data_IF_103908709698
#
_entry.id   IF_103908709698
#
_cell.length_a   1.000
_cell.length_b   1.000
_cell.length_c   1.000
_cell.angle_alpha   90.00
_cell.angle_beta   90.00
_cell.angle_gamma   90.00
#
_symmetry.space_group_name_H-M   'P 1'
#
loop_
_entity.id
_entity.type
_entity.pdbx_description
1 polymer ?
#
# COMPACT_ATOMS: atom_id res chain seq x y z
N UNK A 1 18.36 -7.30 -11.34
CA UNK A 1 18.87 -5.89 -12.13
C UNK A 1 17.63 -5.22 -13.28
N UNK A 2 17.12 -6.50 -13.99
CA UNK A 2 16.56 -6.45 -15.24
C UNK A 2 14.90 -5.81 -14.78
N UNK A 3 14.54 -5.80 -13.29
CA UNK A 3 13.15 -5.53 -12.76
C UNK A 3 13.24 -4.26 -11.68
N UNK A 4 14.57 -3.93 -11.77
CA UNK A 4 15.05 -2.88 -11.06
C UNK A 4 14.64 -1.49 -12.57
N UNK A 5 15.80 -2.03 -13.57
CA UNK A 5 15.68 -1.13 -14.75
C UNK A 5 14.37 -1.37 -15.37
N UNK A 6 13.54 -1.88 -15.39
CA UNK A 6 11.66 -1.97 -16.19
C UNK A 6 11.65 -1.12 -15.11
N UNK A 7 11.09 -1.24 -13.85
CA UNK A 7 10.53 -0.34 -13.12
C UNK A 7 11.00 1.44 -13.02
N UNK A 8 12.20 2.04 -13.17
CA UNK A 8 12.65 2.61 -13.80
C UNK A 8 12.00 3.51 -15.23
N UNK A 9 11.82 2.18 -16.04
CA UNK A 9 11.36 2.59 -17.00
C UNK A 9 10.09 3.32 -16.77
N UNK A 10 9.04 2.53 -16.28
CA UNK A 10 8.06 3.04 -15.89
C UNK A 10 8.04 4.33 -15.09
N UNK A 11 8.53 4.10 -13.96
CA UNK A 11 8.59 5.89 -13.31
C UNK A 11 8.90 6.83 -13.98
N UNK A 12 9.94 6.55 -15.43
CA UNK A 12 10.24 7.83 -16.10
C UNK A 12 9.84 8.05 -17.27
N UNK A 13 9.11 7.18 -18.18
CA UNK A 13 8.75 7.08 -19.56
C UNK A 13 7.72 8.65 -19.99
N UNK A 14 8.11 9.39 -20.62
CA UNK A 14 7.24 9.84 -21.65
C UNK A 14 6.10 9.31 -22.04
N UNK A 15 6.50 8.73 -23.35
CA UNK A 15 5.86 7.83 -24.03
C UNK A 15 4.76 6.61 -23.13
N UNK A 16 3.69 6.47 -23.69
CA UNK A 16 2.87 5.72 -23.03
C UNK A 16 2.85 4.19 -23.52
N UNK A 17 3.58 3.90 -24.50
CA UNK A 17 3.95 2.98 -25.21
C UNK A 17 5.37 2.16 -24.39
N UNK A 18 5.91 2.96 -23.99
CA UNK A 18 7.37 3.24 -23.47
C UNK A 18 7.03 2.29 -21.76
N UNK A 19 5.84 3.10 -21.35
CA UNK A 19 5.44 2.77 -19.93
C UNK A 19 4.57 1.27 -19.78
N UNK A 20 4.23 0.89 -20.80
CA UNK A 20 3.29 -0.43 -20.70
C UNK A 20 4.53 -1.33 -21.09
N UNK A 21 5.15 -1.11 -21.99
CA UNK A 21 6.56 -1.74 -22.65
C UNK A 21 7.43 -2.39 -21.19
N UNK A 22 7.85 -1.14 -20.25
CA UNK A 22 8.33 -1.47 -19.06
C UNK A 22 7.94 -2.04 -17.92
N UNK A 23 6.22 -1.68 -18.08
CA UNK A 23 5.72 -2.83 -16.96
C UNK A 23 5.34 -4.50 -17.21
N UNK A 24 4.90 -4.71 -18.53
CA UNK A 24 5.25 -5.75 -19.19
C UNK A 24 6.75 -6.51 -18.53
N UNK A 25 7.93 -5.51 -18.93
CA UNK A 25 9.01 -6.30 -18.66
C UNK A 25 9.12 -6.37 -17.11
N UNK A 26 8.44 -5.32 -16.45
CA UNK A 26 8.86 -5.42 -14.63
C UNK A 26 7.68 -6.96 -14.35
N UNK A 27 6.87 -7.40 -15.31
CA UNK A 27 5.90 -8.37 -14.66
C UNK A 27 6.34 -9.75 -15.27
N UNK A 28 7.25 -9.92 -16.37
CA UNK A 28 8.00 -10.88 -16.87
C UNK A 28 9.36 -11.23 -15.86
N UNK A 29 10.05 -9.81 -16.02
CA UNK A 29 11.51 -10.55 -15.36
C UNK A 29 11.18 -10.82 -13.78
N UNK A 30 9.83 -10.16 -13.08
CA UNK A 30 9.50 -11.01 -11.50
C UNK A 30 9.21 -12.24 -11.60
N UNK A 31 7.83 -12.59 -12.37
CA UNK A 31 7.74 -14.26 -12.90
C UNK A 31 8.65 -14.91 -13.08
N UNK A 32 9.84 -14.30 -13.73
CA UNK A 32 11.01 -15.54 -14.24
C UNK A 32 12.27 -14.90 -12.86
N UNK A 33 12.07 -14.37 -11.87
CA UNK A 33 13.14 -14.60 -10.55
C UNK A 33 12.31 -15.13 -9.66
N UNK A 34 10.59 -15.55 -9.47
CA UNK A 34 10.07 -15.95 -8.81
C UNK A 34 9.81 -17.67 -9.10
N UNK A 35 9.95 -17.82 -10.78
CA UNK A 35 10.45 -19.21 -10.83
C UNK A 35 11.54 -19.45 -11.08
N UNK A 36 12.37 -18.66 -11.02
CA UNK A 36 14.19 -19.41 -10.76
C UNK A 36 14.38 -20.91 -9.56
N UNK A 37 13.72 -21.13 -8.85
CA UNK A 37 13.71 -22.59 -7.92
C UNK A 37 12.00 -22.79 -7.81
N UNK A 38 12.06 -23.27 -9.02
CA UNK A 38 10.89 -24.19 -9.46
C UNK A 38 10.83 -25.79 -8.65
N UNK A 39 11.89 -25.75 -8.66
CA UNK A 39 12.28 -26.81 -7.57
C UNK A 39 12.11 -27.18 -6.13
N UNK A 40 11.48 -26.10 -5.99
CA UNK A 40 10.69 -26.38 -4.33
C UNK A 40 9.47 -26.34 -4.57
N UNK A 41 8.91 -26.72 -2.86
CA UNK A 41 7.39 -27.08 -3.20
C UNK A 41 6.46 -25.70 -3.12
N UNK A 42 5.17 -25.87 -3.79
CA UNK A 42 4.17 -24.64 -3.85
C UNK A 42 4.85 -23.27 -5.12
N UNK A 43 6.00 -23.51 -5.61
CA UNK A 43 6.85 -22.13 -6.31
C UNK A 43 6.02 -22.66 -7.32
N UNK A 44 5.82 -23.71 -7.91
CA UNK A 44 5.08 -23.56 -9.48
C UNK A 44 3.56 -23.13 -9.35
N UNK A 45 2.91 -23.66 -8.17
CA UNK A 45 1.40 -23.02 -8.01
C UNK A 45 1.50 -21.85 -7.95
N UNK A 46 2.39 -20.65 -7.23
CA UNK A 46 2.59 -19.68 -6.83
C UNK A 46 2.98 -18.78 -7.93
N UNK A 47 3.82 -19.20 -8.88
CA UNK A 47 4.11 -18.79 -10.20
C UNK A 47 2.69 -18.66 -10.95
N UNK A 48 1.80 -19.54 -11.54
CA UNK A 48 0.90 -19.52 -12.25
C UNK A 48 -0.12 -18.99 -11.77
N UNK A 49 -0.49 -18.91 -10.20
CA UNK A 49 -1.25 -17.54 -9.69
C UNK A 49 -0.73 -16.35 -10.10
N UNK A 50 -0.06 -16.61 -9.61
CA UNK A 50 0.53 -14.96 -10.26
C UNK A 50 0.75 -14.56 -11.53
N UNK A 51 1.21 -15.75 -12.44
CA UNK A 51 0.98 -15.08 -14.03
C UNK A 51 -0.21 -15.04 -14.43
N UNK A 52 -1.29 -15.64 -14.00
CA UNK A 52 -2.84 -15.47 -14.31
C UNK A 52 -3.01 -14.20 -14.00
N UNK A 53 -2.83 -13.67 -12.80
CA UNK A 53 -3.60 -12.27 -12.27
C UNK A 53 -2.50 -10.78 -12.83
N UNK A 54 -1.50 -11.12 -13.33
CA UNK A 54 -0.48 -10.19 -14.30
C UNK A 54 -0.57 -10.31 -15.70
N UNK A 55 -1.35 -11.12 -15.76
CA UNK A 55 -2.12 -11.49 -17.28
C UNK A 55 -3.20 -10.92 -17.56
N UNK A 56 -4.15 -10.59 -16.30
CA UNK A 56 -5.11 -10.23 -16.46
C UNK A 56 -5.31 -8.30 -16.36
N UNK A 57 -4.19 -7.90 -15.39
CA UNK A 57 -3.85 -6.79 -15.49
C UNK A 57 -3.45 -5.74 -16.85
N UNK A 58 -2.22 -6.61 -17.16
CA UNK A 58 -1.38 -6.63 -18.65
C UNK A 58 -2.27 -6.24 -19.34
N UNK A 59 -3.01 -7.19 -19.69
CA UNK A 59 -4.16 -7.17 -20.67
C UNK A 59 -5.15 -5.84 -20.59
N UNK A 60 -5.45 -5.51 -19.33
CA UNK A 60 -6.33 -4.50 -19.25
C UNK A 60 -5.53 -2.84 -19.51
N UNK A 61 -4.07 -3.35 -19.32
CA UNK A 61 -3.37 -2.02 -19.54
C UNK A 61 -3.12 -1.90 -21.13
N UNK A 62 -3.00 -2.98 -21.37
CA UNK A 62 -2.59 -2.64 -23.28
C UNK A 62 -4.18 -2.57 -23.94
N UNK A 63 -4.79 -2.99 -23.31
CA UNK A 63 -6.39 -2.66 -23.92
C UNK A 63 -6.68 -1.13 -23.95
N UNK A 64 -6.07 -0.59 -22.86
CA UNK A 64 -6.42 0.90 -22.69
C UNK A 64 -5.33 1.29 -23.23
N UNK A 65 -3.67 1.29 -23.67
CA UNK A 65 -3.20 1.52 -24.46
C UNK A 65 -3.93 1.86 -25.86
N UNK A 66 -4.59 0.30 -26.77
CA UNK A 66 -4.94 0.49 -27.65
C UNK A 66 -5.79 1.44 -27.95
N UNK A 67 -7.00 1.79 -27.06
CA UNK A 67 -7.49 2.37 -27.31
C UNK A 67 -7.19 3.75 -27.23
N UNK A 68 -6.33 4.34 -26.57
CA UNK A 68 -6.05 5.83 -26.38
C UNK A 68 -5.11 5.36 -27.62
N UNK A 69 -4.39 4.77 -28.26
CA UNK A 69 -3.39 4.95 -29.75
C UNK A 69 -4.29 5.14 -30.42
N UNK A 70 -5.41 4.61 -30.54
CA UNK A 70 -5.92 4.74 -31.81
C UNK A 70 -6.65 5.43 -31.92
N UNK A 71 -7.06 6.32 -31.06
CA UNK A 71 -7.94 7.95 -31.11
C UNK A 71 -6.84 8.89 -30.91
N UNK A 72 -5.69 9.07 -30.59
CA UNK A 72 -4.34 10.03 -30.55
C UNK A 72 -3.35 9.70 -31.01
N UNK A 73 -2.71 8.56 -31.26
CA UNK A 73 -1.54 8.14 -31.50
C UNK A 73 -1.10 7.78 -29.87
N UNK A 74 0.36 8.49 -30.32
CA UNK A 74 1.30 8.32 -29.04
C UNK A 74 0.77 9.34 -28.14
N UNK A 75 0.56 8.96 -26.77
CA UNK A 75 0.50 9.85 -25.91
C UNK A 75 1.23 10.11 -24.93
N UNK A 76 1.61 11.19 -25.02
CA UNK A 76 2.98 11.47 -23.80
C UNK A 76 2.29 12.14 -22.66
N UNK A 77 2.92 11.36 -21.36
CA UNK A 77 2.75 11.39 -20.08
C UNK A 77 3.31 12.77 -19.40
N UNK A 78 4.69 13.33 -20.22
CA UNK A 78 5.51 14.19 -19.76
C UNK A 78 4.26 15.87 -19.64
N UNK A 79 3.15 15.79 -20.67
CA UNK A 79 2.09 16.66 -20.90
C UNK A 79 0.79 16.35 -20.19
N UNK A 80 0.57 16.41 -18.95
CA UNK A 80 -0.77 15.74 -18.19
C UNK A 80 -1.59 16.33 -18.14
N UNK A 81 -1.56 17.67 -18.91
CA UNK A 81 -2.83 18.17 -18.86
C UNK A 81 -3.39 18.27 -20.13
N UNK A 82 -2.66 18.18 -21.81
CA UNK A 82 -2.63 17.08 -22.98
C UNK A 82 -3.44 16.08 -22.78
N UNK A 83 -2.87 14.93 -22.01
CA UNK A 83 -3.63 13.48 -21.62
C UNK A 83 -4.79 13.95 -20.91
N UNK A 84 -5.02 14.56 -20.06
CA UNK A 84 -6.77 15.04 -19.07
C UNK A 84 -7.50 15.42 -20.50
N UNK A 85 -7.58 16.32 -21.65
CA UNK A 85 -7.87 17.02 -22.25
C UNK A 85 -8.15 15.97 -23.33
N UNK A 86 -7.51 15.12 -23.31
CA UNK A 86 -7.80 14.04 -24.83
C UNK A 86 -8.64 12.76 -24.28
N UNK A 87 -8.50 12.41 -22.56
CA UNK A 87 -9.42 11.64 -21.75
C UNK A 87 -11.40 12.44 -22.08
N UNK A 88 -11.34 13.73 -21.57
CA UNK A 88 -12.10 14.10 -21.43
C UNK A 88 -12.73 14.03 -22.40
N UNK A 89 -12.30 14.18 -24.00
CA UNK A 89 -13.38 13.93 -25.06
C UNK A 89 -13.26 12.52 -25.15
N UNK A 90 -13.09 11.51 -24.65
CA UNK A 90 -13.51 10.21 -25.28
C UNK A 90 -15.32 9.60 -24.60
N UNK A 91 -15.51 10.70 -23.72
CA UNK A 91 -17.24 10.37 -23.37
C UNK A 91 -17.18 9.19 -22.03
N UNK A 92 -17.92 8.43 -23.19
CA UNK A 92 -18.28 6.90 -22.40
C UNK A 92 -17.12 5.97 -22.51
N UNK A 93 -16.03 5.85 -23.44
CA UNK A 93 -15.34 5.21 -23.34
C UNK A 93 -13.87 5.67 -22.43
N UNK A 94 -13.67 6.90 -21.69
CA UNK A 94 -12.78 7.81 -20.63
C UNK A 94 -13.04 6.40 -19.76
N UNK A 95 -14.70 6.36 -19.43
CA UNK A 95 -14.80 5.58 -18.12
C UNK A 95 -14.25 4.08 -18.56
N UNK A 96 -14.35 3.52 -19.16
CA UNK A 96 -13.81 2.13 -19.90
C UNK A 96 -11.69 2.67 -19.86
N UNK A 97 -11.28 3.19 -20.12
CA UNK A 97 -10.26 3.59 -20.06
C UNK A 97 -9.34 3.59 -18.90
N UNK A 98 -10.31 4.46 -17.87
CA UNK A 98 -9.63 4.41 -16.70
C UNK A 98 -10.30 2.96 -16.20
N UNK A 99 -11.22 2.69 -15.96
CA UNK A 99 -11.69 1.32 -15.73
C UNK A 99 -10.63 0.19 -15.45
N UNK A 100 -9.97 -0.31 -16.93
CA UNK A 100 -9.13 -0.96 -17.18
C UNK A 100 -7.58 -0.26 -16.59
N UNK A 101 -8.00 0.72 -16.50
CA UNK A 101 -5.97 1.18 -15.66
C UNK A 101 -6.02 0.98 -14.28
N UNK A 102 -7.38 1.18 -13.88
CA UNK A 102 -8.10 1.06 -12.70
C UNK A 102 -7.77 -0.86 -12.35
N UNK A 103 -8.08 -1.59 -13.10
CA UNK A 103 -7.98 -2.75 -12.95
C UNK A 103 -6.45 -3.47 -12.97
N UNK A 104 -6.10 -3.26 -14.34
CA UNK A 104 -4.10 -3.30 -14.02
C UNK A 104 -3.81 -3.05 -12.40
N UNK A 105 -3.71 -1.73 -11.85
CA UNK A 105 -3.24 -1.09 -10.74
C UNK A 105 -3.78 -2.43 -9.95
N UNK A 106 -4.93 -2.73 -9.56
CA UNK A 106 -5.50 -3.61 -8.45
C UNK A 106 -5.24 -5.13 -8.62
N UNK A 107 -4.72 -5.57 -10.07
CA UNK A 107 -4.20 -6.81 -10.02
C UNK A 107 -2.88 -6.98 -9.52
N UNK A 108 -1.68 -5.72 -10.04
CA UNK A 108 -0.35 -5.75 -9.56
C UNK A 108 -0.29 -5.53 -7.80
N UNK A 109 -1.19 -4.41 -7.64
CA UNK A 109 -1.03 -4.08 -6.40
C UNK A 109 -1.80 -5.34 -5.21
N UNK A 110 -1.95 -6.48 -5.51
CA UNK A 110 -2.58 -7.67 -4.80
C UNK A 110 -3.74 -7.23 -3.93
N UNK A 111 -4.84 -6.29 -4.92
CA UNK A 111 -6.10 -6.07 -4.15
C UNK A 111 -7.11 -6.80 -4.44
N UNK A 112 -8.38 -6.53 -3.62
CA UNK A 112 -10.19 -6.78 -4.13
C UNK A 112 -9.97 -8.38 -4.79
N UNK A 113 -10.55 -8.42 -5.83
CA UNK A 113 -10.37 -10.05 -6.22
C UNK A 113 -9.53 -10.95 -6.67
N UNK A 114 -8.13 -9.74 -6.90
CA UNK A 114 -7.11 -10.40 -7.25
C UNK A 114 -5.82 -10.47 -6.30
N UNK A 115 -6.00 -10.55 -4.91
CA UNK A 115 -5.56 -10.56 -3.67
C UNK A 115 -4.57 -11.79 -3.58
N UNK A 116 -5.43 -12.92 -4.51
CA UNK A 116 -4.76 -14.32 -3.80
C UNK A 116 -3.09 -14.59 -4.18
N UNK A 117 -2.44 -13.91 -5.41
CA UNK A 117 -1.71 -14.12 -5.75
C UNK A 117 -0.40 -13.85 -4.89
N UNK A 118 -0.57 -12.98 -4.07
CA UNK A 118 0.32 -12.25 -3.19
C UNK A 118 0.97 -13.14 -2.01
N UNK A 119 -0.08 -13.81 -1.30
CA UNK A 119 0.13 -14.76 -0.11
C UNK A 119 0.58 -16.09 -0.63
N UNK A 120 0.51 -16.35 -1.73
CA UNK A 120 1.08 -17.46 -2.44
C UNK A 120 2.88 -17.37 -2.69
N UNK A 121 3.36 -16.26 -2.26
CA UNK A 121 5.19 -15.96 -2.73
C UNK A 121 5.26 -16.11 -1.32
N UNK A 122 4.88 -16.23 -0.48
CA UNK A 122 5.83 -16.40 1.39
C UNK A 122 6.79 -17.55 0.98
N UNK A 123 6.80 -18.41 -0.05
CA UNK A 123 7.82 -19.56 -0.36
C UNK A 123 9.44 -19.13 -1.03
N UNK A 124 9.09 -18.05 -1.83
CA UNK A 124 10.16 -17.53 -2.43
C UNK A 124 11.16 -16.95 -1.74
N UNK A 125 12.44 -17.03 -2.03
CA UNK A 125 13.19 -16.40 -1.78
C UNK A 125 13.90 -15.30 -1.04
N UNK A 126 14.05 -14.89 0.01
CA UNK A 126 13.98 -13.86 0.59
C UNK A 126 14.64 -12.41 -0.47
N UNK A 127 15.51 -12.19 -0.74
CA UNK A 127 16.08 -11.58 -1.92
C UNK A 127 15.13 -11.56 -2.90
N UNK A 128 14.36 -11.95 -2.99
CA UNK A 128 12.80 -12.12 -4.53
C UNK A 128 11.76 -11.83 -3.34
N UNK A 129 11.02 -11.78 -2.17
CA UNK A 129 10.30 -11.53 -1.39
C UNK A 129 10.53 -9.67 -1.01
N UNK A 130 11.94 -9.35 -0.99
CA UNK A 130 12.34 -8.29 -0.47
C UNK A 130 11.98 -7.11 -1.89
N UNK A 131 12.63 -7.79 -3.34
CA UNK A 131 12.44 -6.80 -4.59
C UNK A 131 10.41 -6.52 -4.37
N UNK A 132 9.99 -7.88 -4.29
CA UNK A 132 8.27 -8.39 -4.65
C UNK A 132 7.97 -7.07 -3.79
N UNK A 133 8.29 -6.58 -2.54
CA UNK A 133 7.32 -6.15 -1.54
C UNK A 133 7.84 -4.40 -1.42
N UNK A 134 9.27 -4.18 -1.84
CA UNK A 134 9.99 -3.20 -2.16
C UNK A 134 9.80 -2.49 -3.75
N UNK A 135 9.23 -2.86 -5.08
CA UNK A 135 9.08 -2.46 -5.86
C UNK A 135 7.81 -3.28 -6.74
N UNK A 136 7.86 -4.41 -7.31
CA UNK A 136 7.00 -4.82 -7.64
C UNK A 136 5.11 -4.13 -7.37
N UNK A 137 5.22 -4.53 -6.22
CA UNK A 137 3.87 -4.57 -5.86
C UNK A 137 3.30 -3.12 -5.64
N UNK A 138 4.29 -2.36 -5.50
CA UNK A 138 4.02 -1.03 -5.22
C UNK A 138 3.40 -0.47 -7.09
N UNK A 139 4.11 -1.62 -7.80
CA UNK A 139 3.62 -0.82 -9.52
C UNK A 139 2.49 -0.45 -9.64
N UNK A 140 1.17 -0.67 -9.01
CA UNK A 140 -0.48 -0.24 -8.91
C UNK A 140 -0.47 1.45 -8.54
N UNK A 141 0.50 1.39 -7.42
CA UNK A 141 0.08 3.10 -7.20
C UNK A 141 1.20 4.07 -8.10
N UNK A 142 2.42 3.54 -8.08
CA UNK A 142 2.97 4.25 -9.29
C UNK A 142 2.28 4.36 -10.75
N UNK A 143 1.39 3.83 -11.41
CA UNK A 143 0.58 3.71 -12.65
C UNK A 143 -0.13 4.54 -12.20
N UNK A 144 -1.58 4.96 -10.79
CA UNK A 144 -1.75 5.42 -10.90
C UNK A 144 -1.96 6.92 -10.89
N UNK A 145 -0.57 7.11 -10.52
CA UNK A 145 0.21 7.85 -10.22
C UNK A 145 0.82 8.81 -12.00
N UNK A 146 1.18 7.85 -12.12
CA UNK A 146 1.59 8.01 -13.77
C UNK A 146 0.86 8.81 -14.63
N UNK A 147 -0.65 7.82 -14.60
CA UNK A 147 -1.93 8.02 -15.02
C UNK A 147 -2.93 8.79 -14.32
N UNK A 148 -2.84 9.48 -13.42
CA UNK A 148 -3.14 10.34 -12.71
C UNK A 148 -4.45 11.55 -13.23
N UNK A 149 -3.59 11.70 -14.62
CA UNK A 149 -4.66 12.58 -15.73
C UNK A 149 -5.35 11.84 -16.32
N UNK A 150 -5.71 10.64 -16.76
CA UNK A 150 -6.52 9.71 -17.02
C UNK A 150 -7.77 9.39 -15.85
N UNK A 151 -6.62 8.60 -15.24
CA UNK A 151 -8.16 7.84 -13.52
C UNK A 151 -8.61 9.37 -13.08
N UNK A 152 -7.99 10.13 -12.55
CA UNK A 152 -8.68 11.40 -12.29
C UNK A 152 -10.18 12.09 -13.15
N UNK A 153 -9.94 11.78 -14.71
CA UNK A 153 -11.39 12.12 -15.02
C UNK A 153 -12.19 11.42 -15.04
N UNK A 154 -12.34 10.15 -14.31
CA UNK A 154 -13.91 9.18 -14.20
C UNK A 154 -13.99 8.85 -12.92
N UNK A 155 -14.51 9.71 -12.35
CA UNK A 155 -15.81 9.43 -10.77
C UNK A 155 -15.97 7.99 -10.64
N UNK A 156 -16.57 7.72 -11.58
CA UNK A 156 -16.92 6.36 -11.16
C UNK A 156 -15.60 5.00 -11.11
N UNK A 157 -14.51 5.23 -11.79
CA UNK A 157 -13.35 4.57 -11.53
C UNK A 157 -12.51 4.40 -10.33
N UNK A 158 -12.58 6.02 -9.86
CA UNK A 158 -12.23 6.39 -8.51
C UNK A 158 -12.94 5.77 -7.36
N UNK A 159 -14.58 6.03 -7.87
CA UNK A 159 -14.88 4.74 -6.64
C UNK A 159 -14.76 3.87 -6.37
N UNK A 160 -14.56 2.35 -7.65
CA UNK A 160 -13.93 1.70 -7.51
C UNK A 160 -12.92 1.34 -7.18
N UNK A 161 -11.53 2.12 -7.51
CA UNK A 161 -10.29 2.16 -6.94
C UNK A 161 -10.45 1.86 -5.47
N UNK A 162 -11.23 3.09 -5.11
CA UNK A 162 -11.47 3.44 -3.77
C UNK A 162 -11.59 2.25 -2.64
N UNK A 163 -13.44 2.24 -2.96
CA UNK A 163 -14.08 0.93 -2.32
C UNK A 163 -13.35 -0.49 -2.50
N UNK A 164 -12.67 -0.59 -3.52
CA UNK A 164 -11.89 -2.55 -4.03
C UNK A 164 -10.53 -1.71 -2.93
N UNK A 165 -10.27 -0.70 -2.93
CA UNK A 165 -8.69 -0.73 -2.16
C UNK A 165 -8.95 -0.67 -0.43
N UNK A 166 -9.81 0.53 -0.29
CA UNK A 166 -10.28 0.32 1.32
C UNK A 166 -10.79 -0.85 1.77
N UNK A 167 -11.67 -1.20 1.56
CA UNK A 167 -12.26 -2.65 1.76
C UNK A 167 -10.86 -3.94 2.02
N UNK A 168 -9.62 -3.87 0.88
CA UNK A 168 -9.09 -5.15 0.79
C UNK A 168 -8.37 -4.39 1.92
N UNK A 169 -7.82 -2.72 2.16
CA UNK A 169 -7.14 -2.49 3.47
C UNK A 169 -7.30 -3.29 4.69
N UNK A 170 -8.55 -2.90 5.33
CA UNK A 170 -9.27 -2.84 5.92
C UNK A 170 -9.35 -5.13 6.61
N UNK A 171 -9.58 -5.67 5.70
CA UNK A 171 -8.92 -6.82 5.81
C UNK A 171 -8.08 -7.62 6.01
N UNK A 172 -6.97 -6.92 4.82
CA UNK A 172 -5.74 -7.65 4.94
C UNK A 172 -4.87 -7.00 6.24
N UNK A 173 -5.84 -5.09 6.76
CA UNK A 173 -5.29 -5.24 8.36
C UNK A 173 -5.70 -6.39 9.32
N UNK A 174 -6.72 -6.66 8.95
CA UNK A 174 -6.83 -7.56 10.19
C UNK A 174 -6.30 -9.19 10.36
N UNK A 175 -5.85 -9.11 8.72
CA UNK A 175 -5.26 -10.68 8.68
C UNK A 175 -4.08 -10.84 9.07
N UNK A 176 -3.36 -9.35 9.42
CA UNK A 176 -1.76 -9.09 9.70
C UNK A 176 -1.74 -9.12 10.77
N UNK A 177 -3.00 -8.72 11.36
CA UNK A 177 -2.77 -8.63 13.23
C UNK A 177 -2.78 -10.24 13.47
N UNK A 178 -3.33 -11.38 12.69
CA UNK A 178 -3.82 -12.61 13.21
C UNK A 178 -2.80 -13.50 12.67
N UNK A 179 -1.58 -13.53 11.98
CA UNK A 179 -0.78 -14.00 11.60
C UNK A 179 0.47 -14.26 12.33
N UNK A 180 0.39 -15.72 12.57
CA UNK A 180 1.61 -16.19 13.74
C UNK A 180 2.90 -16.11 13.08
N UNK A 181 3.11 -16.35 11.78
CA UNK A 181 4.42 -15.84 11.33
C UNK A 181 4.99 -14.89 10.53
N UNK A 182 5.76 -14.34 11.23
CA UNK A 182 6.54 -12.97 10.65
C UNK A 182 6.26 -12.74 8.60
N UNK A 183 6.66 -13.54 8.30
CA UNK A 183 6.50 -13.42 6.61
C UNK A 183 4.80 -13.29 6.25
N UNK A 184 3.97 -14.31 6.65
CA UNK A 184 2.86 -13.81 6.23
C UNK A 184 2.57 -12.71 7.08
N UNK A 185 2.71 -12.06 7.93
CA UNK A 185 2.14 -10.90 8.80
C UNK A 185 3.04 -10.10 7.66
N UNK A 186 3.87 -9.68 7.27
CA UNK A 186 4.41 -8.72 6.43
C UNK A 186 3.77 -8.88 5.13
N UNK A 187 3.82 -10.12 4.27
CA UNK A 187 2.68 -10.05 3.51
C UNK A 187 1.25 -9.54 3.11
N UNK A 188 0.26 -9.75 4.57
CA UNK A 188 -0.86 -9.75 4.62
C UNK A 188 -0.80 -7.76 5.02
N UNK A 189 0.75 -7.55 5.62
CA UNK A 189 0.30 -6.10 6.09
C UNK A 189 0.96 -5.32 4.76
N UNK A 190 1.46 -5.77 3.68
CA UNK A 190 1.77 -5.29 2.69
C UNK A 190 0.35 -4.96 1.66
N UNK A 191 -0.29 -6.21 1.41
CA UNK A 191 -1.55 -5.99 1.10
C UNK A 191 -2.09 -4.62 1.49
N UNK A 192 -2.95 -4.42 3.27
CA UNK A 192 -3.44 -3.54 3.61
C UNK A 192 -2.65 -2.24 3.32
N UNK A 193 -1.25 -2.18 3.08
CA UNK A 193 -0.47 -0.86 2.53
C UNK A 193 -0.75 -0.33 1.01
N UNK A 194 -0.24 -1.49 0.00
CA UNK A 194 -1.16 -1.29 -1.02
C UNK A 194 -2.75 -0.74 -1.44
N UNK A 195 -3.52 -1.14 -0.66
CA UNK A 195 -4.79 -0.78 -0.60
C UNK A 195 -4.78 0.68 -0.09
N UNK A 196 -4.55 1.47 0.79
CA UNK A 196 -4.41 2.68 1.50
C UNK A 196 -3.47 3.87 0.32
N UNK A 197 -2.33 3.06 -0.79
CA UNK A 197 -1.76 3.93 -1.28
C UNK A 197 -2.75 4.08 -2.24
N UNK A 198 -3.46 2.95 -2.98
CA UNK A 198 -5.06 3.03 -4.05
C UNK A 198 -5.67 3.96 -3.48
N UNK A 199 -6.15 4.12 -2.16
CA UNK A 199 -7.18 4.99 -1.89
C UNK A 199 -7.01 6.48 -2.00
N UNK A 200 -5.32 6.58 -1.27
CA UNK A 200 -4.59 7.94 -1.61
C UNK A 200 -4.85 8.35 -3.22
N UNK A 201 -4.49 7.26 -3.85
CA UNK A 201 -4.36 7.98 -5.61
C UNK A 201 -5.76 8.53 -6.00
N UNK A 202 -7.01 7.54 -5.51
CA UNK A 202 -8.01 7.49 -5.61
C UNK A 202 -8.97 9.57 -5.33
N UNK A 203 -8.42 10.03 -3.87
CA UNK A 203 -8.86 10.99 -3.87
C UNK A 203 -7.58 12.85 -4.22
N UNK A 204 -6.74 12.19 -5.35
CA UNK A 204 -5.73 12.95 -5.68
C UNK A 204 -4.82 12.90 -4.92
N UNK A 205 -4.60 12.63 -3.65
CA UNK A 205 -3.22 12.69 -2.97
C UNK A 205 -2.26 12.03 -3.30
N UNK A 206 -1.63 12.32 -4.56
CA UNK A 206 -0.59 11.56 -5.25
C UNK A 206 0.80 11.82 -4.39
N UNK A 207 1.30 13.35 -4.16
CA UNK A 207 2.54 13.30 -3.47
C UNK A 207 1.99 12.51 -2.04
N UNK A 208 1.05 12.41 -1.12
CA UNK A 208 1.02 11.38 -0.11
C UNK A 208 1.14 10.07 -0.33
N UNK A 209 0.84 9.38 -1.79
CA UNK A 209 1.24 8.37 -2.53
C UNK A 209 2.45 7.59 -2.62
N UNK A 210 3.30 8.26 -3.53
CA UNK A 210 4.15 8.96 -3.61
C UNK A 210 5.82 8.38 -2.13
N UNK A 211 5.29 9.54 -1.28
CA UNK A 211 6.28 9.29 -0.40
C UNK A 211 6.15 8.17 0.69
N UNK A 212 5.07 7.38 0.58
CA UNK A 212 3.94 6.63 0.97
C UNK A 212 5.02 5.21 0.87
N UNK A 213 4.34 5.80 -1.19
CA UNK A 213 5.44 4.14 -2.08
C UNK A 213 6.93 3.95 -1.59
N UNK A 214 7.80 5.41 -1.08
CA UNK A 214 9.10 5.11 -1.15
C UNK A 214 9.36 4.47 0.16
N UNK A 215 8.45 5.42 1.03
CA UNK A 215 8.81 4.86 2.45
C UNK A 215 8.74 3.24 2.90
N UNK A 216 7.39 2.90 2.45
CA UNK A 216 6.78 1.52 2.38
C UNK A 216 7.99 0.64 1.98
N UNK A 217 8.48 1.42 0.49
CA UNK A 217 9.76 0.00 -0.29
C UNK A 217 10.55 0.36 0.74
N UNK A 218 11.23 0.94 1.17
CA UNK A 218 12.45 1.05 1.91
C UNK A 218 12.25 0.06 3.32
N UNK A 219 10.82 0.82 3.76
CA UNK A 219 10.88 -0.11 4.95
C UNK A 219 10.51 -1.62 4.94
N UNK A 220 9.90 -2.04 4.04
CA UNK A 220 9.37 -3.75 3.65
C UNK A 220 11.01 -4.40 2.92
N UNK A 221 11.67 -3.64 2.54
CA UNK A 221 12.56 -4.61 1.47
C UNK A 221 13.64 -4.81 3.27
N UNK A 222 13.90 -3.78 4.19
CA UNK A 222 14.44 -4.14 5.39
C UNK A 222 14.16 -5.02 6.33
N UNK A 223 12.90 -4.98 6.21
CA UNK A 223 12.56 -6.23 7.39
C UNK A 223 11.96 -7.42 6.73
N UNK A 224 12.18 -7.80 5.11
CA UNK A 224 12.11 -8.61 4.58
C UNK A 224 13.67 -9.45 4.58
N UNK A 225 14.65 -8.72 4.21
CA UNK A 225 15.83 -8.87 4.60
C UNK A 225 16.51 -9.34 5.82
N UNK A 226 16.40 -8.58 6.47
CA UNK A 226 16.28 -8.87 8.14
C UNK A 226 15.61 -10.18 8.54
N UNK A 227 14.46 -10.66 8.12
CA UNK A 227 13.79 -11.65 8.62
C UNK A 227 14.15 -12.78 9.11
N UNK A 228 15.68 -13.21 8.41
CA UNK A 228 16.66 -14.32 8.56
C UNK A 228 17.61 -14.26 9.74
N UNK A 229 17.55 -13.17 10.48
CA UNK A 229 18.09 -12.98 11.64
C UNK A 229 17.44 -13.01 13.17
N UNK A 230 16.10 -12.99 12.64
CA UNK A 230 15.18 -12.91 13.91
C UNK A 230 14.93 -14.64 14.02
N UNK A 231 15.52 -15.07 13.37
CA UNK A 231 15.00 -17.01 13.43
C UNK A 231 16.52 -17.85 14.07
N UNK A 232 17.49 -16.35 14.41
CA UNK A 232 18.74 -17.16 15.29
C UNK A 232 18.88 -16.27 16.82
N UNK A 233 17.52 -15.44 16.57
CA UNK A 233 17.50 -15.33 18.41
C UNK A 233 16.39 -15.68 19.08
N UNK A 234 16.61 -16.94 19.40
CA UNK A 234 15.20 -17.32 20.60
C UNK A 234 14.91 -16.79 21.47
N UNK A 235 15.31 -15.56 22.11
CA UNK A 235 14.97 -14.98 23.24
C UNK A 235 14.45 -13.84 23.05
N UNK A 236 14.48 -13.46 22.27
CA UNK A 236 13.75 -12.11 22.20
C UNK A 236 12.64 -11.74 22.52
N UNK A 237 11.68 -12.74 22.00
CA UNK A 237 10.28 -12.97 22.25
C UNK A 237 9.57 -13.00 24.10
N UNK A 238 10.47 -13.53 24.62
CA UNK A 238 10.24 -14.05 26.04
C UNK A 238 10.53 -12.79 26.96
N UNK A 239 11.36 -12.17 26.95
CA UNK A 239 11.20 -10.47 27.67
C UNK A 239 10.26 -9.54 27.66
N UNK A 240 9.41 -9.21 26.77
CA UNK A 240 8.49 -8.87 26.33
C UNK A 240 7.11 -9.14 27.82
N UNK A 241 7.11 -9.15 28.84
CA UNK A 241 6.04 -8.99 29.78
C UNK A 241 5.08 -8.24 29.19
N UNK A 242 4.13 -8.30 28.51
CA UNK A 242 2.76 -7.62 28.97
C UNK A 242 2.51 -7.09 30.29
N UNK A 243 2.64 -5.60 30.18
CA UNK A 243 2.19 -4.99 31.62
C UNK A 243 1.00 -4.46 31.50
N UNK A 244 -0.07 -4.71 32.78
CA UNK A 244 -0.96 -4.39 32.53
C UNK A 244 -1.32 -3.15 33.07
N UNK A 245 -1.08 -1.98 31.85
CA UNK A 245 -1.10 -0.55 32.32
C UNK A 245 -2.83 -0.37 32.19
N UNK A 246 -3.33 0.40 33.03
CA UNK A 246 -5.04 1.08 33.12
C UNK A 246 -5.71 1.31 31.45
N UNK A 247 -6.94 0.77 31.36
CA UNK A 247 -7.43 1.80 30.37
C UNK A 247 -7.23 3.05 29.41
N UNK A 248 -7.04 3.65 31.14
CA UNK A 248 -6.63 5.18 31.25
C UNK A 248 -5.40 5.52 30.47
N UNK A 249 -4.41 5.30 30.94
CA UNK A 249 -3.51 5.36 30.29
C UNK A 249 -2.95 5.18 28.69
N UNK A 250 -3.52 3.72 28.62
CA UNK A 250 -3.48 2.97 27.03
C UNK A 250 -4.10 4.30 25.97
N UNK A 251 -5.62 4.75 26.93
CA UNK A 251 -5.80 6.03 25.98
C UNK A 251 -5.08 7.27 25.62
N UNK A 252 -4.61 7.34 26.62
CA UNK A 252 -3.72 8.64 26.97
C UNK A 252 -2.76 8.84 25.81
N UNK A 253 -2.02 7.75 26.51
CA UNK A 253 -0.55 7.44 25.38
C UNK A 253 -1.09 6.98 23.82
N UNK A 254 -2.09 6.69 23.16
CA UNK A 254 -2.59 6.67 22.13
C UNK A 254 -2.92 8.13 21.35
N UNK A 255 -3.71 8.95 22.24
CA UNK A 255 -4.24 10.48 22.44
C UNK A 255 -3.14 11.23 21.84
N UNK A 256 -2.34 10.95 22.85
CA UNK A 256 -0.86 12.02 23.17
C UNK A 256 -0.12 11.87 21.66
N UNK A 257 0.06 10.78 21.81
CA UNK A 257 1.48 10.39 20.44
C UNK A 257 0.61 10.66 19.02
N UNK A 258 -1.18 10.25 19.04
CA UNK A 258 -1.80 10.39 17.66
C UNK A 258 -1.63 11.92 17.52
N UNK A 259 -1.93 13.34 18.66
CA UNK A 259 -1.95 14.30 18.52
C UNK A 259 -0.81 15.43 18.08
N UNK A 260 0.01 14.62 18.80
CA UNK A 260 1.53 15.36 18.97
C UNK A 260 2.10 14.86 17.46
N UNK A 261 2.26 13.72 17.22
CA UNK A 261 3.14 13.24 15.62
C UNK A 261 2.11 14.28 14.57
N UNK A 262 0.55 14.43 14.81
CA UNK A 262 -0.27 15.24 14.09
C UNK A 262 -0.06 16.72 13.64
N UNK A 263 -0.02 17.32 14.59
CA UNK A 263 0.38 18.43 15.01
C UNK A 263 2.38 19.25 14.79
N UNK A 264 3.07 18.22 14.80
CA UNK A 264 4.30 17.76 14.23
C UNK A 264 4.08 18.06 12.75
N UNK A 265 4.09 17.19 11.90
CA UNK A 265 3.21 17.13 10.88
C UNK A 265 2.59 18.96 10.02
N UNK A 266 1.76 18.84 10.73
CA UNK A 266 0.80 20.15 10.76
C UNK A 266 1.64 21.13 10.28
N UNK A 267 2.59 21.08 11.18
CA UNK A 267 3.19 22.59 11.67
C UNK A 267 4.46 22.91 9.69
N UNK A 268 4.27 21.85 9.04
CA UNK A 268 5.33 22.14 8.25
C UNK A 268 4.48 22.91 7.06
N UNK A 269 4.94 24.15 6.18
CA UNK A 269 4.46 25.02 5.46
C UNK A 269 3.92 24.08 4.24
N UNK A 270 2.78 23.93 3.99
CA UNK A 270 2.45 23.17 2.53
C UNK A 270 1.45 22.11 2.84
N UNK A 271 2.04 21.72 4.09
CA UNK A 271 1.13 20.34 4.29
C UNK A 271 -0.46 20.34 4.25
N UNK A 272 -1.02 21.22 4.98
CA UNK A 272 -2.12 21.03 5.06
C UNK A 272 -2.99 21.75 4.00
N UNK A 273 -2.17 22.57 3.02
CA UNK A 273 -2.57 23.19 1.49
C UNK A 273 -2.49 22.31 0.87
N UNK A 274 -1.82 21.29 0.66
CA UNK A 274 -2.34 20.05 -0.46
C UNK A 274 -3.40 19.49 -0.10
N UNK A 275 -4.17 19.26 -1.21
CA UNK A 275 -5.45 18.11 -1.18
C UNK A 275 -5.43 16.78 -0.44
N UNK A 276 -4.10 16.26 -0.16
CA UNK A 276 -3.61 15.26 0.29
C UNK A 276 -3.40 15.46 1.78
N UNK A 277 -3.22 16.80 2.43
CA UNK A 277 -2.83 17.24 3.34
C UNK A 277 -3.27 16.61 4.99
N UNK A 278 -4.76 16.85 5.13
CA UNK A 278 -5.69 16.03 6.02
C UNK A 278 -5.66 14.48 5.80
N UNK A 279 -5.65 13.81 4.95
CA UNK A 279 -5.38 12.56 4.77
C UNK A 279 -3.50 12.05 5.43
N UNK A 280 -2.98 13.04 4.71
CA UNK A 280 -1.29 12.36 5.31
C UNK A 280 -1.49 12.40 7.14
N UNK A 281 -1.97 14.07 7.31
CA UNK A 281 -2.67 13.93 9.43
C UNK A 281 -3.21 12.62 9.77
N UNK A 282 -4.27 12.70 9.00
CA UNK A 282 -5.13 11.62 9.58
C UNK A 282 -4.41 10.14 9.81
N UNK A 283 -3.25 9.68 8.46
CA UNK A 283 -2.61 8.43 8.42
C UNK A 283 -1.24 8.90 9.43
N UNK A 284 -0.87 10.07 10.12
CA UNK A 284 -0.02 10.08 10.99
C UNK A 284 -0.54 10.01 12.35
N UNK A 285 -1.86 10.21 12.64
CA UNK A 285 -2.61 10.41 13.64
C UNK A 285 -2.95 8.67 14.32
N UNK A 286 -3.21 7.89 13.06
CA UNK A 286 -3.92 6.55 13.23
C UNK A 286 -2.11 5.62 13.56
N UNK A 287 -1.17 5.83 12.67
CA UNK A 287 0.09 5.43 12.91
C UNK A 287 0.96 5.53 14.62
N UNK A 288 0.81 6.74 14.78
CA UNK A 288 1.35 7.43 15.86
C UNK A 288 0.49 6.62 17.39
N UNK A 289 -1.18 6.33 16.85
CA UNK A 289 -1.81 6.35 18.04
C UNK A 289 -1.67 4.53 18.39
N UNK A 290 -1.59 4.11 17.26
CA UNK A 290 -1.52 2.73 16.70
C UNK A 290 0.12 2.22 17.63
N UNK A 291 1.32 3.17 17.14
CA UNK A 291 2.59 3.29 18.08
C UNK A 291 2.46 2.73 19.71
N UNK A 292 1.45 4.20 20.13
CA UNK A 292 1.55 4.64 21.35
C UNK A 292 0.71 3.27 22.46
N UNK A 293 -0.42 2.73 21.28
CA UNK A 293 -0.96 1.51 22.31
C UNK A 293 -0.32 0.64 22.48
N UNK A 294 0.70 0.51 21.26
CA UNK A 294 1.54 -0.87 21.05
C UNK A 294 2.80 -0.92 22.26
N UNK A 295 3.22 0.25 22.07
CA UNK A 295 4.05 0.87 23.09
C UNK A 295 3.88 0.62 24.56
N UNK A 296 2.27 0.91 25.06
CA UNK A 296 2.21 0.70 26.46
C UNK A 296 1.20 -0.71 27.09
N UNK A 297 1.66 -1.71 26.09
CA UNK A 297 1.16 -2.69 25.88
C UNK A 297 2.42 -3.77 26.66
N UNK A 298 3.53 -3.04 26.42
CA UNK A 298 4.80 -3.95 26.05
C UNK A 298 6.10 -3.60 26.83
N UNK A 299 5.97 -2.06 27.46
CA UNK A 299 7.20 -1.96 28.34
C UNK A 299 6.78 -1.49 29.50
N UNK A 300 7.83 -1.78 30.56
CA UNK A 300 7.29 -1.15 32.09
C UNK A 300 7.04 0.14 32.50
N UNK A 301 5.68 1.17 33.01
CA UNK A 301 5.89 2.76 32.84
C UNK A 301 6.91 3.43 33.84
N UNK A 302 8.05 3.21 33.22
CA UNK A 302 9.36 4.09 33.72
C UNK A 302 9.08 5.44 33.40
N UNK A 303 8.85 7.18 33.87
CA UNK A 303 8.63 7.89 33.14
C UNK A 303 10.00 8.19 32.42
N UNK A 304 11.12 7.97 32.54
CA UNK A 304 11.92 7.90 31.57
C UNK A 304 11.86 6.97 30.19
N UNK A 305 11.03 5.86 30.19
CA UNK A 305 10.76 5.31 29.07
C UNK A 305 9.46 5.79 28.04
N UNK A 306 8.79 6.88 28.86
CA UNK A 306 7.59 7.31 28.62
C UNK A 306 8.08 8.44 27.66
N UNK A 307 9.19 9.25 28.32
CA UNK A 307 9.83 10.35 27.52
C UNK A 307 10.30 10.15 26.36
N UNK A 308 11.35 9.04 26.00
CA UNK A 308 12.51 8.52 25.43
C UNK A 308 11.05 8.15 24.10
N UNK A 309 9.72 7.51 24.50
CA UNK A 309 8.99 6.78 23.35
C UNK A 309 8.30 8.23 22.81
N UNK A 310 7.85 8.72 23.37
CA UNK A 310 7.35 10.49 22.98
C UNK A 310 8.51 11.32 22.16
N UNK A 311 9.70 11.43 22.21
CA UNK A 311 10.41 12.18 21.94
C UNK A 311 10.69 11.35 20.39
N UNK A 312 10.99 10.43 20.22
CA UNK A 312 11.11 9.08 18.97
C UNK A 312 9.92 9.27 18.05
N UNK A 313 8.61 8.95 18.89
CA UNK A 313 7.41 9.78 17.88
C UNK A 313 7.53 11.14 16.91
N UNK A 314 7.95 11.95 18.08
CA UNK A 314 7.56 13.17 17.49
C UNK A 314 9.11 13.74 16.85
N UNK A 315 10.06 12.87 16.83
CA UNK A 315 11.26 13.02 15.84
C UNK A 315 10.85 12.32 14.93
N UNK A 316 10.56 10.91 14.65
CA UNK A 316 10.19 10.68 13.41
C UNK A 316 8.85 11.56 12.73
N UNK A 317 8.19 12.15 13.22
CA UNK A 317 6.70 13.01 12.82
C UNK A 317 7.67 14.10 11.75
N UNK A 318 8.41 14.78 12.85
CA UNK A 318 9.37 15.38 12.14
C UNK A 318 9.95 15.49 11.28
N UNK A 319 10.47 14.49 11.30
CA UNK A 319 11.61 13.63 9.72
C UNK A 319 10.30 13.67 8.86
N UNK A 320 9.62 12.48 8.94
CA UNK A 320 8.26 12.58 7.89
C UNK A 320 7.85 14.11 7.31
N UNK A 321 7.74 14.87 8.05
CA UNK A 321 7.16 16.35 7.97
C UNK A 321 8.16 17.30 6.89
N UNK A 322 9.31 17.11 7.19
CA UNK A 322 10.71 17.17 6.37
C UNK A 322 10.69 16.76 5.28
N UNK A 323 10.50 15.98 5.26
CA UNK A 323 10.65 14.44 3.86
C UNK A 323 9.18 15.04 2.66
N UNK A 324 7.92 15.09 3.44
CA UNK A 324 7.29 15.47 2.99
C UNK A 324 6.92 17.03 2.44
N UNK A 325 7.96 18.09 2.78
CA UNK A 325 7.89 19.12 2.85
C UNK A 325 9.44 19.59 1.51
N UNK A 326 10.11 19.02 1.93
CA UNK A 326 11.08 18.93 1.08
C UNK A 326 10.74 17.86 -0.45
N UNK A 327 10.00 16.97 -0.44
CA UNK A 327 9.58 16.03 -1.70
C UNK A 327 8.15 17.15 -2.33
N UNK A 328 7.88 17.54 -1.46
CA UNK A 328 6.28 18.86 -2.05
C UNK A 328 7.56 19.24 -3.15
N UNK A 329 8.45 20.34 -2.56
CA UNK A 329 8.69 21.45 -3.36
C UNK A 329 9.63 21.03 -4.60
N UNK A 330 9.93 19.54 -4.40
CA UNK A 330 10.38 18.52 -5.81
C UNK A 330 9.93 18.48 -6.58
N UNK A 331 8.83 17.99 -6.09
CA UNK A 331 8.53 16.42 -6.80
C UNK A 331 6.88 16.91 -7.24
N UNK A 332 6.19 17.62 -6.73
CA UNK A 332 5.20 18.46 -6.42
C UNK A 332 4.54 18.79 -7.91
N UNK A 333 5.50 19.76 -8.60
CA UNK A 333 5.52 20.47 -9.87
C UNK A 333 5.59 19.09 -10.89
N UNK A 334 5.74 17.87 -10.97
CA UNK A 334 5.89 16.83 -11.90
C UNK A 334 4.61 15.70 -11.41
N UNK A 335 3.58 16.07 -10.08
CA UNK A 335 2.97 15.04 -10.08
C UNK A 335 1.56 16.17 -11.13
N UNK A 336 0.59 14.90 -11.64
CA UNK A 336 -0.69 15.46 -11.86
C UNK A 336 -1.21 16.29 -11.13
N UNK A 337 -1.95 17.47 -11.32
CA UNK A 337 -3.05 17.92 -10.62
C UNK A 337 -4.47 16.47 -10.63
N UNK A 338 -4.78 16.82 -9.27
CA UNK A 338 -6.15 16.31 -9.09
C UNK A 338 -7.39 16.76 -10.25
N UNK A 339 -7.65 15.59 -10.52
CA UNK A 339 -8.75 16.11 -11.61
C UNK A 339 -9.90 15.66 -11.03
N UNK A 340 -11.46 16.19 -11.70
CA UNK A 340 -12.35 16.12 -11.33
C UNK A 340 -13.43 14.82 -11.17
N UNK A 341 -13.26 13.97 -11.29
CA UNK A 341 -13.37 12.07 -11.43
C UNK A 341 -12.54 12.13 -10.15
N UNK A 342 -11.67 12.38 -9.38
CA UNK A 342 -11.06 12.27 -7.85
C UNK A 342 -12.06 12.52 -6.64
N UNK A 343 -12.07 11.63 -5.77
CA UNK A 343 -12.96 11.56 -4.45
C UNK A 343 -12.48 12.65 -4.02
N UNK A 344 -13.39 13.06 -2.89
CA UNK A 344 -13.24 14.11 -1.55
C UNK A 344 -12.50 13.41 -0.94
N UNK A 345 -11.30 14.12 -0.48
CA UNK A 345 -10.27 13.37 1.10
C UNK A 345 -11.13 12.97 2.10
N UNK A 346 -12.77 13.38 2.59
CA UNK A 346 -13.37 13.09 3.16
C UNK A 346 -13.49 11.35 3.47
N UNK A 347 -13.90 10.86 2.06
CA UNK A 347 -13.90 9.39 2.11
C UNK A 347 -12.56 8.49 2.69
N UNK A 348 -11.57 8.95 2.62
CA UNK A 348 -9.99 8.18 3.22
C UNK A 348 -10.42 8.48 4.87
N UNK A 349 -11.14 9.56 5.36
CA UNK A 349 -11.37 9.56 6.64
C UNK A 349 -12.63 9.06 7.17
N UNK A 350 -13.39 8.72 6.26
CA UNK A 350 -14.59 7.48 6.54
C UNK A 350 -14.34 6.50 6.87
N UNK A 351 -13.18 5.86 5.68
CA UNK A 351 -12.48 4.87 5.47
C UNK A 351 -11.92 4.33 6.78
N UNK A 352 -11.21 5.05 6.96
CA UNK A 352 -10.52 5.10 8.04
C UNK A 352 -11.22 4.85 9.23
N UNK A 353 -12.03 5.82 9.74
CA UNK A 353 -12.98 5.80 11.01
C UNK A 353 -13.85 4.19 10.88
N UNK A 354 -14.19 3.79 9.68
CA UNK A 354 -14.95 2.48 10.04
C UNK A 354 -14.27 1.85 9.73
N UNK A 355 -12.55 2.09 9.50
CA UNK A 355 -11.64 0.82 9.72
C UNK A 355 -11.41 0.20 11.30
N UNK A 356 -11.19 1.72 12.14
CA UNK A 356 -11.11 1.76 13.73
C UNK A 356 -12.42 1.26 14.33
N UNK A 357 -13.42 1.41 13.84
CA UNK A 357 -14.89 0.50 14.48
C UNK A 357 -14.58 -0.50 13.88
N UNK A 358 -14.49 -1.44 13.16
CA UNK A 358 -14.25 -2.77 12.47
C UNK A 358 -13.36 -3.81 13.36
N UNK A 359 -12.32 -2.69 13.58
CA UNK A 359 -11.34 -3.21 14.33
C UNK A 359 -11.59 -3.54 15.73
N UNK A 360 -12.48 -2.50 16.63
CA UNK A 360 -12.78 -2.33 17.93
C UNK A 360 -13.67 -3.43 18.03
N UNK A 361 -14.76 -3.59 16.99
CA UNK A 361 -15.88 -4.77 16.73
C UNK A 361 -15.13 -6.19 16.76
N UNK A 362 -14.05 -5.80 16.41
CA UNK A 362 -13.32 -7.77 16.13
C UNK A 362 -12.12 -8.16 17.26
N UNK A 363 -12.35 -7.26 18.06
CA UNK A 363 -11.96 -7.40 19.18
C UNK A 363 -12.99 -8.51 20.60
N UNK A 364 -14.22 -8.04 19.87
CA UNK A 364 -15.31 -8.46 20.75
C UNK A 364 -15.30 -9.86 20.59
N UNK A 365 -15.58 -10.62 22.03
CA UNK A 365 -16.17 -12.21 21.75
C UNK A 365 -16.98 -12.62 20.69
N UNK A 366 -17.53 -12.05 20.98
CA UNK A 366 -18.99 -12.51 19.96
C UNK A 366 -18.41 -12.38 18.24
N UNK A 367 -17.74 -11.57 17.98
CA UNK A 367 -17.12 -11.44 16.40
C UNK A 367 -15.48 -12.57 16.06
N UNK A 368 -14.97 -12.61 16.96
CA UNK A 368 -14.03 -13.26 16.77
C UNK A 368 -13.96 -14.86 15.72
N UNK A 369 -15.10 -15.61 16.07
CA UNK A 369 -15.27 -16.79 15.28
C UNK A 369 -15.75 -16.06 13.68
N UNK A 370 -16.11 -15.04 13.36
CA UNK A 370 -16.39 -14.83 11.91
C UNK A 370 -15.09 -14.59 11.14
N UNK A 371 -14.31 -13.17 11.82
CA UNK A 371 -13.33 -13.02 11.30
C UNK A 371 -12.11 -14.55 11.17
N UNK A 372 -12.20 -15.32 12.07
CA UNK A 372 -11.60 -16.77 11.99
C UNK A 372 -12.12 -17.35 10.81
N UNK A 373 -13.32 -17.56 10.62
CA UNK A 373 -13.96 -18.23 9.25
C UNK A 373 -13.98 -17.80 8.34
N UNK A 374 -14.03 -16.58 8.33
CA UNK A 374 -13.04 -15.51 6.59
C UNK A 374 -11.93 -16.24 6.65
N UNK A 375 -11.04 -15.81 7.47
CA UNK A 375 -9.22 -16.02 7.27
C UNK A 375 -8.97 -17.66 6.99
N UNK A 376 -10.18 -18.55 7.13
CA UNK A 376 -9.65 -19.70 6.51
C UNK A 376 -10.01 -19.98 5.59
N UNK A 377 -11.56 -19.96 5.10
CA UNK A 377 -12.04 -19.60 3.88
C UNK A 377 -11.42 -19.26 2.62
N UNK A 378 -10.94 -18.21 3.16
CA UNK A 378 -10.30 -17.55 1.92
C UNK A 378 -8.67 -17.98 1.57
N UNK A 379 -8.13 -19.11 2.19
CA UNK A 379 -6.65 -19.79 2.39
C UNK A 379 -5.84 -18.89 2.83
N UNK A 380 -6.26 -17.94 3.63
CA UNK A 380 -4.99 -17.50 4.22
C UNK A 380 -4.19 -17.56 6.05
N UNK A 381 -5.60 -19.43 6.34
CA UNK A 381 -5.29 -19.54 6.84
C UNK A 381 -5.49 -20.94 7.07
N UNK A 382 -3.83 -21.10 5.95
CA UNK A 382 -3.63 -23.46 6.42
C UNK A 382 -3.04 -23.31 7.87
N UNK A 383 -3.49 -24.24 8.27
CA UNK A 383 -3.38 -24.29 9.43
C UNK A 383 -1.98 -25.31 8.99
N UNK A 384 -0.80 -24.51 9.77
CA UNK A 384 0.55 -25.36 9.89
C UNK A 384 0.03 -26.90 10.91
N UNK A 385 0.58 -27.44 10.07
CA UNK A 385 0.77 -28.82 10.99
C UNK A 385 -1.01 -29.99 11.49
N UNK A 386 -0.98 -30.80 10.38
CA UNK A 386 -1.62 -31.94 10.91
C UNK A 386 -1.10 -33.17 8.91
N UNK A 387 -0.11 -33.36 8.79
CA UNK A 387 0.10 -34.24 8.05
C UNK A 387 0.68 -35.24 8.92
N UNK A 388 0.80 -35.86 9.72
CA UNK A 388 1.57 -37.23 9.87
C UNK A 388 1.69 -38.38 8.98
#
# INVERSE_FOLDING_TARGET
>A
NLVVFATGIVATAGPLALLVGGWLAVGGSFLAALGYRRDLPGVRESLRATAKRFAVGDSALVAALVVLWTRYGDVDLVAPDATRAAVGHLGGLGIVVSLLVVTAALCRSAQGPFRRWLPGTVSAPTPVSALLHAGVVNGGGVLLVRLGGLDGASGSAMVVAFVVAATTAGFASGVAARKPDVKGSLVSSTTAQMGFMIAECSVGAYLAAVVHLVGHGAYKASLFLGSGSWIRRPGARSSLRATDSSPGIRSLATLGAAAGASATVAAFPGVLATRGGAVLLAFVAVTAGAGGWGWSEHRPASHGATVISAASMLTAAGIYGLVLAGAGSWIAPYLPAPGRGNLDPWWLLAAGASGLVAAGLGRLPATRWWWTGLALDTGWATPAGNRR
#
